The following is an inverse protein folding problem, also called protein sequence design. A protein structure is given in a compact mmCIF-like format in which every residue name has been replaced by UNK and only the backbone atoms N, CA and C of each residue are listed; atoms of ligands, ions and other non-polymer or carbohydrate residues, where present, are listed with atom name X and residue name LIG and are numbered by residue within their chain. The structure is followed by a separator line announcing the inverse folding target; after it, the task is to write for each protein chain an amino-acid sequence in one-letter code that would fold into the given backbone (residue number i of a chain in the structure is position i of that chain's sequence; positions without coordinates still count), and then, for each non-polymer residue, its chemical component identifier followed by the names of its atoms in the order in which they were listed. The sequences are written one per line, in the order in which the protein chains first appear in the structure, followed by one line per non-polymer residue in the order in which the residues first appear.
data_IF_365853313489
#
_entry.id   IF_365853313489
#
_cell.length_a   1.000
_cell.length_b   1.000
_cell.length_c   1.000
_cell.angle_alpha   90.00
_cell.angle_beta   90.00
_cell.angle_gamma   90.00
#
_symmetry.space_group_name_H-M   'P 1'
#
loop_
_entity.id
_entity.type
_entity.pdbx_description
1 polymer ?
#
# COMPACT_ATOMS: atom_id res chain seq x y z
N UNK A 1 11.85 -7.45 22.82
CA UNK A 1 10.90 -6.92 21.57
C UNK A 1 9.94 -6.17 22.11
N UNK A 2 9.51 -4.94 21.22
CA UNK A 2 8.50 -4.25 21.35
C UNK A 2 7.00 -4.41 20.88
N UNK A 3 6.70 -4.01 21.72
CA UNK A 3 4.79 -4.46 21.28
C UNK A 3 4.14 -2.87 20.84
N UNK A 4 3.94 -2.83 19.38
CA UNK A 4 3.80 -1.67 18.81
C UNK A 4 2.44 -1.61 18.08
N UNK A 5 1.98 -0.61 17.69
CA UNK A 5 0.63 -0.45 16.95
C UNK A 5 0.87 -0.15 15.76
N UNK A 6 0.88 0.07 14.35
CA UNK A 6 0.53 0.51 12.83
C UNK A 6 -0.50 0.87 12.64
N UNK A 7 -0.53 1.76 12.36
CA UNK A 7 -1.87 2.68 11.76
C UNK A 7 -1.65 3.16 10.00
N UNK A 8 -2.50 2.69 9.47
CA UNK A 8 -2.50 2.71 7.79
C UNK A 8 -3.87 3.38 7.58
N UNK A 9 -3.84 4.27 6.61
CA UNK A 9 -4.83 4.77 6.11
C UNK A 9 -4.47 4.68 4.48
N UNK A 10 -5.70 3.80 3.39
CA UNK A 10 -4.82 3.75 2.18
C UNK A 10 -5.63 4.52 1.55
N UNK A 11 -5.22 4.20 0.06
CA UNK A 11 -5.48 5.35 -1.20
C UNK A 11 -6.90 5.19 -1.21
N UNK A 12 -7.83 4.35 -0.79
CA UNK A 12 -8.88 4.14 -0.74
C UNK A 12 -9.88 4.59 -0.15
N UNK A 13 -9.19 5.78 0.96
CA UNK A 13 -10.10 6.62 1.59
C UNK A 13 -11.42 6.02 2.29
N UNK A 14 -11.31 4.85 2.45
CA UNK A 14 -12.25 4.04 3.31
C UNK A 14 -12.53 3.92 5.04
N UNK A 15 -10.97 3.87 5.34
CA UNK A 15 -10.89 3.93 6.83
C UNK A 15 -9.17 3.63 7.76
N UNK A 16 -9.63 3.33 8.57
CA UNK A 16 -7.98 3.27 9.31
C UNK A 16 -7.67 1.56 9.40
N UNK A 17 -6.86 1.19 8.83
CA UNK A 17 -6.42 -0.31 9.74
C UNK A 17 -5.20 -0.17 10.91
N UNK A 18 -5.77 -0.93 11.44
CA UNK A 18 -4.54 -0.39 12.82
C UNK A 18 -4.35 -2.39 12.86
N UNK A 19 -2.89 -2.59 13.64
CA UNK A 19 -2.80 -3.47 13.97
C UNK A 19 -1.74 -3.46 15.01
N UNK A 20 -1.42 -4.80 15.70
CA UNK A 20 -0.55 -4.69 17.10
C UNK A 20 0.19 -5.93 16.83
N UNK A 21 1.27 -5.46 16.83
CA UNK A 21 2.37 -6.55 16.78
C UNK A 21 3.76 -6.75 17.89
N UNK A 22 4.46 -7.36 18.21
CA UNK A 22 5.20 -7.32 19.06
C UNK A 22 6.87 -7.75 17.87
N UNK A 23 7.73 -7.22 18.13
CA UNK A 23 8.92 -7.54 16.65
C UNK A 23 10.37 -6.72 17.71
N UNK A 24 11.12 -7.59 17.35
CA UNK A 24 12.95 -6.76 17.43
C UNK A 24 13.25 -6.03 16.18
N UNK A 25 12.07 -5.91 15.36
CA UNK A 25 12.72 -4.90 14.10
C UNK A 25 13.33 -5.14 12.93
N UNK A 26 13.65 -6.31 13.41
CA UNK A 26 15.23 -7.50 12.58
C UNK A 26 14.42 -8.52 12.16
N UNK A 27 14.23 -9.87 12.92
CA UNK A 27 13.97 -10.99 12.16
C UNK A 27 13.00 -11.61 13.20
N UNK A 28 12.25 -11.12 14.42
CA UNK A 28 11.11 -11.70 15.09
C UNK A 28 10.01 -11.24 14.79
N UNK A 29 8.88 -11.27 14.78
CA UNK A 29 7.33 -11.21 15.09
C UNK A 29 6.48 -12.14 15.29
N UNK A 30 5.27 -11.32 16.22
CA UNK A 30 4.48 -11.92 16.66
C UNK A 30 3.35 -10.92 16.72
N UNK A 31 2.16 -11.41 15.37
CA UNK A 31 1.02 -10.60 15.44
C UNK A 31 0.09 -10.88 16.18
N UNK A 32 -0.78 -10.08 17.02
CA UNK A 32 -1.22 -9.99 18.07
C UNK A 32 -3.00 -9.86 17.65
N UNK A 33 -3.22 -8.75 17.51
CA UNK A 33 -4.74 -8.45 16.31
C UNK A 33 -4.72 -7.43 15.50
N UNK A 34 -5.97 -7.20 14.91
CA UNK A 34 -5.71 -5.88 13.80
C UNK A 34 -7.45 -5.55 14.18
N UNK A 35 -7.33 -4.48 13.41
CA UNK A 35 -8.93 -3.80 13.80
C UNK A 35 -8.68 -2.41 12.67
N UNK A 36 -10.14 -3.21 11.85
CA UNK A 36 -10.54 -1.77 10.79
C UNK A 36 -11.38 -0.83 11.48
N UNK A 37 -11.36 0.21 11.11
CA UNK A 37 -11.99 1.50 11.67
C UNK A 37 -12.87 2.26 10.37
N UNK A 38 -13.92 1.88 9.69
CA UNK A 38 -14.48 2.85 8.57
C UNK A 38 -14.41 4.15 8.67
N UNK A 39 -14.53 4.72 8.00
CA UNK A 39 -14.61 6.10 7.94
C UNK A 39 -15.99 6.45 7.65
N UNK A 40 -16.34 7.49 8.54
CA UNK A 40 -18.11 8.04 8.01
C UNK A 40 -18.25 8.68 6.73
N UNK A 41 -19.22 8.38 6.13
CA UNK A 41 -19.58 8.72 5.16
C UNK A 41 -19.32 10.21 4.32
N UNK A 42 -19.36 11.44 5.70
CA UNK A 42 -18.86 12.94 5.48
C UNK A 42 -17.67 12.91 5.22
N UNK A 43 -17.07 12.47 6.25
CA UNK A 43 -15.62 12.84 6.37
C UNK A 43 -14.70 11.82 5.02
N UNK A 44 -15.21 10.89 5.03
CA UNK A 44 -14.37 9.98 3.48
C UNK A 44 -15.58 10.97 2.52
N UNK A 45 -16.26 11.64 2.34
CA UNK A 45 -16.33 12.61 0.82
C UNK A 45 -15.40 13.94 0.96
N UNK A 46 -15.64 14.41 2.17
CA UNK A 46 -14.73 15.56 2.34
C UNK A 46 -13.08 15.06 1.62
N UNK A 47 -12.36 14.01 2.20
CA UNK A 47 -11.60 13.64 2.16
C UNK A 47 -10.92 13.13 0.91
N UNK A 48 -11.89 12.60 0.33
CA UNK A 48 -11.82 12.11 -1.55
C UNK A 48 -11.90 13.72 -2.36
N UNK A 49 -13.28 14.34 -2.42
CA UNK A 49 -12.73 16.02 -2.84
C UNK A 49 -11.48 16.62 -2.52
N UNK A 50 -11.07 16.37 -1.38
CA UNK A 50 -10.05 17.61 -1.37
C UNK A 50 -8.99 16.83 -2.15
N UNK A 51 -8.65 15.53 -2.20
CA UNK A 51 -7.99 14.40 -2.76
C UNK A 51 -7.83 14.64 -4.73
N UNK A 52 -8.48 15.00 -5.23
CA UNK A 52 -9.23 15.44 -6.69
C UNK A 52 -9.02 16.55 -6.46
N UNK A 53 -9.03 17.71 -5.47
CA UNK A 53 -8.26 19.00 -5.80
C UNK A 53 -6.79 19.55 -5.90
N UNK A 54 -6.31 18.61 -5.52
CA UNK A 54 -4.95 18.58 -5.17
C UNK A 54 -4.30 17.95 -6.56
N UNK A 55 -3.76 18.56 -7.72
CA UNK A 55 -3.62 18.06 -8.56
C UNK A 55 -1.46 18.39 -9.12
N UNK A 56 -1.60 19.35 -8.21
CA UNK A 56 0.11 19.74 -8.24
C UNK A 56 0.98 20.65 -6.93
N UNK A 57 1.86 20.30 -6.62
CA UNK A 57 2.31 20.87 -5.35
C UNK A 57 1.62 22.08 -4.49
N UNK A 58 1.45 22.85 -5.40
CA UNK A 58 1.13 24.44 -5.34
C UNK A 58 -0.42 24.74 -4.68
N UNK A 59 -1.06 23.59 -5.28
CA UNK A 59 -2.52 23.14 -4.34
C UNK A 59 -2.31 22.77 -2.83
N UNK A 60 -1.60 22.12 -2.54
CA UNK A 60 -1.10 22.38 -0.80
C UNK A 60 -1.62 23.58 0.09
N UNK A 61 -0.94 24.64 -0.45
CA UNK A 61 -1.05 25.93 -0.16
C UNK A 61 -2.47 26.49 -0.41
N UNK A 62 -2.88 26.35 -1.10
CA UNK A 62 -4.00 27.02 -2.15
C UNK A 62 -5.21 26.41 -0.63
N UNK A 63 -5.05 24.93 -0.81
CA UNK A 63 -6.29 24.48 0.03
C UNK A 63 -5.90 24.18 1.58
N UNK A 64 -4.97 25.33 2.08
CA UNK A 64 -3.95 24.33 3.53
C UNK A 64 -5.30 24.77 4.82
N UNK A 65 -6.21 25.41 4.70
CA UNK A 65 -7.52 25.55 5.29
C UNK A 65 -8.11 24.17 5.61
N UNK A 66 -8.38 23.23 4.86
CA UNK A 66 -9.12 22.35 4.69
C UNK A 66 -8.31 21.19 4.58
N UNK A 67 -6.61 20.91 4.29
CA UNK A 67 -5.75 20.26 4.44
C UNK A 67 -5.98 20.59 6.06
N UNK A 68 -5.44 21.41 6.92
CA UNK A 68 -5.93 21.47 8.26
C UNK A 68 -6.85 20.89 9.02
N UNK A 69 -7.87 21.41 8.58
CA UNK A 69 -9.08 20.81 9.50
C UNK A 69 -9.38 19.43 9.02
N UNK A 70 -9.13 18.78 8.04
CA UNK A 70 -9.35 17.44 7.92
C UNK A 70 -7.77 16.45 8.28
N UNK A 71 -6.82 17.09 8.74
CA UNK A 71 -6.03 16.62 9.38
C UNK A 71 -6.04 16.57 11.26
N UNK A 72 -6.25 17.44 11.37
CA UNK A 72 -7.28 17.23 12.52
C UNK A 72 -8.04 15.85 13.20
N UNK A 73 -9.46 15.75 12.24
CA UNK A 73 -10.30 14.57 12.21
C UNK A 73 -9.61 13.80 11.92
N UNK A 74 -8.97 13.76 11.15
CA UNK A 74 -8.03 11.95 10.46
C UNK A 74 -7.33 11.99 12.28
N UNK A 75 -6.61 12.60 12.45
CA UNK A 75 -5.92 12.18 13.90
C UNK A 75 -6.28 11.98 14.58
N UNK A 76 -8.10 12.21 15.08
CA UNK A 76 -8.89 12.24 16.14
C UNK A 76 -9.52 10.82 15.92
N UNK A 77 -10.00 10.38 14.43
CA UNK A 77 -10.05 9.28 14.30
C UNK A 77 -9.37 8.18 14.61
N UNK A 78 -7.94 8.45 14.24
CA UNK A 78 -6.97 7.25 14.29
C UNK A 78 -6.73 7.58 15.94
N UNK A 79 -6.40 8.21 16.88
CA UNK A 79 -6.83 8.14 18.31
C UNK A 79 -8.03 7.27 18.66
N UNK A 80 -8.99 7.00 18.46
CA UNK A 80 -10.14 6.47 18.36
C UNK A 80 -10.18 5.06 17.75
N UNK A 81 -9.45 5.31 16.61
CA UNK A 81 -8.88 3.73 16.30
C UNK A 81 -8.21 2.47 16.91
N UNK A 82 -7.01 3.63 17.83
CA UNK A 82 -6.70 2.35 18.96
C UNK A 82 -7.04 2.48 19.81
N UNK A 83 -7.69 3.49 20.46
CA UNK A 83 -9.01 2.99 22.05
C UNK A 83 -9.58 1.85 21.92
N UNK A 84 -10.36 1.63 20.29
CA UNK A 84 -11.19 0.77 20.15
C UNK A 84 -10.15 -0.87 19.85
N UNK A 85 -9.38 -0.64 19.66
CA UNK A 85 -8.38 -1.85 19.28
C UNK A 85 -7.86 -2.06 21.11
N UNK A 86 -7.46 -0.96 21.70
CA UNK A 86 -7.44 -1.75 22.78
C UNK A 86 -8.58 -2.23 23.40
N UNK A 87 -9.33 -1.57 23.39
CA UNK A 87 -11.00 -2.33 24.40
C UNK A 87 -10.79 -3.74 23.62
N UNK A 88 -10.86 -3.65 22.55
CA UNK A 88 -10.70 -5.17 21.75
C UNK A 88 -10.23 -6.56 22.76
N UNK A 89 -8.86 -5.72 22.75
CA UNK A 89 -7.94 -6.61 23.64
C UNK A 89 -7.77 -7.26 25.48
N UNK A 90 -9.46 -6.32 25.58
CA UNK A 90 -9.44 -6.64 27.11
C UNK A 90 -8.47 -6.41 28.27
N UNK A 91 -8.54 -7.43 28.74
CA UNK A 91 -7.99 -7.80 30.05
C UNK A 91 -5.93 -7.67 29.44
N UNK A 92 -5.71 -8.36 28.75
CA UNK A 92 -4.78 -8.99 28.45
C UNK A 92 -3.63 -7.59 27.87
N UNK A 93 -3.90 -6.37 28.08
CA UNK A 93 -3.65 -5.20 27.71
C UNK A 93 -1.98 -5.44 27.82
N UNK A 94 -1.44 -5.84 26.87
CA UNK A 94 0.41 -6.07 26.60
C UNK A 94 0.15 -4.08 26.28
N UNK A 95 1.73 -3.94 27.51
CA UNK A 95 1.75 -2.66 27.40
C UNK A 95 2.23 -2.16 25.99
N UNK A 96 1.70 -1.22 25.35
CA UNK A 96 2.37 -1.00 23.82
C UNK A 96 3.28 -0.04 24.42
N UNK A 97 4.05 0.11 23.63
CA UNK A 97 5.58 1.02 24.04
C UNK A 97 5.40 1.94 22.75
N UNK A 98 5.04 1.86 21.58
CA UNK A 98 5.14 2.67 20.09
C UNK A 98 3.91 2.12 19.16
N UNK A 99 3.69 3.62 18.56
CA UNK A 99 2.85 3.70 17.55
C UNK A 99 3.41 4.50 16.46
N UNK A 100 3.18 3.26 15.30
CA UNK A 100 3.55 3.85 13.71
C UNK A 100 2.26 4.47 13.44
N UNK A 101 2.36 5.82 12.94
CA UNK A 101 1.48 6.91 11.78
C UNK A 101 1.79 7.01 10.50
N UNK A 102 1.56 6.13 9.54
CA UNK A 102 1.54 6.60 8.10
C UNK A 102 0.55 8.09 8.16
N UNK A 103 -0.42 7.74 8.23
CA UNK A 103 -1.58 8.89 8.29
C UNK A 103 -2.48 9.06 6.70
N UNK A 104 -2.86 9.63 6.50
CA UNK A 104 -3.47 10.03 5.17
C UNK A 104 -2.47 10.40 3.86
N UNK A 105 -2.16 9.63 2.66
CA UNK A 105 -1.49 10.56 1.61
C UNK A 105 -2.76 10.94 0.62
N UNK A 106 -2.39 12.82 0.65
CA UNK A 106 -3.06 13.26 -0.43
C UNK A 106 -2.25 14.00 -1.56
N UNK A 107 -1.07 13.55 -1.50
CA UNK A 107 -0.19 14.08 -2.65
C UNK A 107 0.90 13.27 -2.66
N UNK A 108 1.27 12.88 -3.81
CA UNK A 108 2.68 12.09 -4.30
C UNK A 108 3.07 11.96 -5.37
N UNK A 109 4.40 12.59 -5.63
CA UNK A 109 4.69 12.59 -6.98
C UNK A 109 6.51 12.66 -7.47
N UNK A 110 6.92 11.59 -7.82
CA UNK A 110 8.09 11.32 -7.93
C UNK A 110 9.04 12.63 -8.87
N UNK A 111 8.06 13.09 -9.82
CA UNK A 111 8.82 13.97 -10.49
C UNK A 111 8.88 15.17 -9.56
N UNK A 112 8.12 15.38 -8.98
CA UNK A 112 8.65 16.71 -8.31
C UNK A 112 9.17 16.36 -6.81
N UNK A 113 9.62 15.04 -6.66
CA UNK A 113 10.07 14.86 -5.68
C UNK A 113 9.32 15.43 -4.40
N UNK A 114 8.11 14.69 -4.03
CA UNK A 114 7.22 15.26 -3.00
C UNK A 114 5.92 14.24 -2.50
N UNK A 115 5.56 14.28 -1.32
CA UNK A 115 4.60 13.24 -0.80
C UNK A 115 4.25 14.14 0.24
N UNK A 116 2.98 14.12 0.38
CA UNK A 116 2.31 14.59 1.85
C UNK A 116 1.31 13.84 1.97
N UNK A 117 1.47 13.07 3.27
CA UNK A 117 0.48 12.90 3.88
C UNK A 117 0.26 13.61 5.36
N UNK A 118 -1.16 13.84 5.71
CA UNK A 118 -2.14 14.66 6.55
C UNK A 118 -2.00 13.42 7.60
N UNK A 119 -1.72 13.94 8.74
CA UNK A 119 -1.71 13.06 9.85
C UNK A 119 -0.81 13.63 11.45
N UNK A 120 -1.50 14.49 12.38
CA UNK A 120 -0.43 15.14 12.92
C UNK A 120 0.06 13.92 14.54
N UNK A 121 1.28 13.62 13.77
CA UNK A 121 2.10 12.79 14.87
C UNK A 121 2.31 13.48 16.31
N UNK A 122 2.32 14.73 16.70
CA UNK A 122 2.08 15.42 17.92
C UNK A 122 1.22 15.10 18.50
N UNK A 123 0.44 15.27 18.08
CA UNK A 123 -1.33 15.45 18.63
C UNK A 123 -1.66 14.26 19.10
N UNK A 124 -1.63 12.86 18.05
CA UNK A 124 -1.49 11.60 18.03
C UNK A 124 -0.80 10.98 19.23
N UNK A 125 0.41 11.53 20.04
CA UNK A 125 1.17 11.49 20.95
C UNK A 125 1.06 11.67 21.92
N UNK A 126 0.06 12.96 21.98
CA UNK A 126 -0.37 13.92 23.34
C UNK A 126 -1.44 13.15 23.69
N UNK A 127 -2.60 13.06 22.23
CA UNK A 127 -3.87 12.51 23.06
C UNK A 127 -3.58 10.38 23.49
N UNK A 128 -2.66 9.99 22.73
CA UNK A 128 -2.81 8.36 23.45
C UNK A 128 -1.73 8.05 24.47
N UNK A 129 -1.13 8.90 24.68
CA UNK A 129 0.00 9.40 25.82
C UNK A 129 1.20 8.32 25.27
N UNK A 130 1.48 7.88 24.37
CA UNK A 130 2.29 7.32 23.88
C UNK A 130 3.72 7.84 22.42
N UNK A 131 4.51 7.35 22.98
CA UNK A 131 5.55 7.43 21.64
C UNK A 131 4.96 7.16 19.98
N UNK A 132 5.19 8.23 19.20
CA UNK A 132 4.85 7.84 17.75
C UNK A 132 5.73 8.20 16.73
N UNK A 133 5.91 6.98 16.10
CA UNK A 133 6.57 6.96 14.85
C UNK A 133 5.97 7.64 13.43
N UNK A 134 5.93 9.16 13.12
CA UNK A 134 5.23 9.14 11.54
C UNK A 134 6.28 9.86 10.77
N UNK A 135 5.58 10.72 9.76
CA UNK A 135 5.87 11.15 8.05
C UNK A 135 7.44 9.97 7.64
N UNK A 136 7.14 8.80 7.63
CA UNK A 136 8.31 7.59 7.40
C UNK A 136 8.78 7.85 5.56
N UNK A 137 7.86 8.73 4.75
CA UNK A 137 8.76 8.88 3.45
C UNK A 137 9.30 10.39 2.90
N UNK A 138 9.56 11.35 4.54
CA UNK A 138 9.94 12.59 4.44
C UNK A 138 11.55 12.56 4.06
N UNK A 139 12.30 11.37 4.87
CA UNK A 139 13.13 11.59 4.89
C UNK A 139 13.93 10.67 3.49
N UNK A 140 13.67 9.54 3.05
CA UNK A 140 13.54 9.02 1.59
C UNK A 140 13.78 9.80 0.39
N UNK A 141 12.16 10.64 0.37
CA UNK A 141 12.58 11.51 -0.50
C UNK A 141 13.68 13.12 -0.65
N UNK A 142 13.45 13.30 0.78
CA UNK A 142 14.91 13.99 0.69
C UNK A 142 16.29 14.20 0.35
N UNK A 143 16.53 12.70 0.87
CA UNK A 143 17.87 11.81 0.06
C UNK A 143 17.72 11.19 -1.02
N UNK A 144 16.79 11.67 -2.34
CA UNK A 144 16.60 11.62 -3.37
C UNK A 144 15.86 10.23 -3.73
N UNK A 145 15.19 9.36 -2.92
CA UNK A 145 14.50 8.25 -3.05
C UNK A 145 12.97 8.74 -3.67
N UNK A 146 12.19 7.58 -3.95
CA UNK A 146 10.86 7.57 -4.32
C UNK A 146 9.77 7.79 -2.83
N UNK A 147 10.14 7.70 -2.12
CA UNK A 147 9.38 7.86 -0.93
C UNK A 147 8.17 6.20 -0.55
N UNK A 148 8.18 5.25 -1.94
CA UNK A 148 7.58 4.16 -2.35
C UNK A 148 8.46 3.63 -2.93
N UNK A 149 8.22 1.78 -2.31
CA UNK A 149 7.07 1.35 -1.41
C UNK A 149 8.19 1.46 -0.04
N UNK A 150 7.46 1.31 1.19
CA UNK A 150 8.07 0.97 2.22
C UNK A 150 7.66 -0.26 3.02
N UNK A 151 7.06 -1.31 2.23
CA UNK A 151 7.10 -2.38 2.57
C UNK A 151 7.92 -3.59 2.36
N UNK A 152 9.03 -3.14 1.63
CA UNK A 152 9.57 -4.19 1.01
C UNK A 152 10.93 -5.10 2.48
N UNK A 153 11.13 -4.46 3.55
CA UNK A 153 11.87 -5.01 4.30
C UNK A 153 11.08 -5.56 5.46
N UNK A 154 9.28 -5.19 5.45
CA UNK A 154 8.45 -6.22 6.01
C UNK A 154 8.54 -7.33 5.37
N UNK A 155 8.08 -7.40 4.21
CA UNK A 155 8.30 -8.42 3.37
C UNK A 155 9.11 -9.73 3.58
N UNK A 156 10.36 -9.11 3.89
CA UNK A 156 11.61 -9.90 3.93
C UNK A 156 11.44 -10.26 5.91
N UNK A 157 11.11 -9.75 6.57
CA UNK A 157 10.40 -10.41 8.08
C UNK A 157 9.34 -11.67 7.23
N UNK A 158 8.71 -11.37 6.55
CA UNK A 158 7.03 -12.45 6.34
C UNK A 158 7.85 -13.69 5.69
N UNK A 159 8.93 -13.15 5.04
CA UNK A 159 9.40 -14.48 4.19
C UNK A 159 10.54 -15.40 5.45
N UNK A 160 10.76 -14.78 6.46
CA UNK A 160 11.49 -15.29 7.25
C UNK A 160 10.45 -16.10 8.11
N UNK A 161 9.68 -15.36 8.52
CA UNK A 161 8.45 -15.66 9.47
C UNK A 161 7.93 -16.96 8.85
N UNK A 162 7.34 -16.98 7.49
CA UNK A 162 7.04 -17.85 6.56
C UNK A 162 7.40 -19.42 6.25
N UNK A 163 8.96 -19.04 6.70
CA UNK A 163 10.22 -20.04 6.44
C UNK A 163 9.69 -20.51 4.88
N UNK A 164 9.82 -19.14 3.47
CA UNK A 164 9.97 -19.28 2.26
C UNK A 164 11.18 -19.55 2.28
N UNK A 165 11.55 -19.90 0.99
CA UNK A 165 12.78 -20.75 -0.06
C UNK A 165 12.98 -19.48 -0.94
N UNK A 166 14.09 -19.20 -1.29
CA UNK A 166 14.55 -18.05 -2.31
C UNK A 166 14.67 -18.57 -3.48
N UNK A 167 14.42 -17.59 -4.88
CA UNK A 167 13.78 -16.22 -5.12
C UNK A 167 12.32 -16.56 -4.54
N UNK A 168 11.54 -15.26 -3.82
CA UNK A 168 10.14 -15.30 -3.29
C UNK A 168 9.87 -13.75 -3.88
N UNK A 169 8.86 -13.87 -4.30
CA UNK A 169 8.02 -12.50 -5.14
C UNK A 169 6.76 -12.08 -3.94
N UNK A 170 7.10 -11.08 -3.15
CA UNK A 170 5.54 -10.60 -2.55
C UNK A 170 5.15 -9.43 -3.39
N UNK A 171 3.81 -9.44 -4.15
CA UNK A 171 2.84 -8.61 -5.11
C UNK A 171 1.90 -8.00 -4.14
N UNK A 172 1.80 -6.50 -3.89
CA UNK A 172 0.65 -6.18 -3.35
C UNK A 172 -0.21 -5.54 -4.29
N UNK A 173 -1.34 -6.00 -4.35
CA UNK A 173 -2.52 -5.25 -5.53
C UNK A 173 -3.28 -4.24 -4.90
N UNK A 174 -2.74 -3.11 -5.26
CA UNK A 174 -3.30 -1.45 -4.06
C UNK A 174 -4.23 -0.86 -5.49
N UNK A 175 -4.51 0.04 -5.55
CA UNK A 175 -4.57 0.99 -6.11
C UNK A 175 -3.59 0.77 -7.35
N UNK A 176 -2.35 1.16 -7.17
CA UNK A 176 -1.08 0.72 -8.00
C UNK A 176 -0.46 -0.32 -7.48
N UNK A 177 -0.25 -1.70 -8.42
CA UNK A 177 0.60 -2.92 -8.30
C UNK A 177 2.10 -2.58 -7.82
N UNK A 178 2.57 -3.26 -6.98
CA UNK A 178 3.86 -3.13 -6.72
C UNK A 178 4.53 -4.93 -6.43
N UNK A 179 5.71 -5.16 -6.53
CA UNK A 179 6.64 -6.08 -6.45
C UNK A 179 7.35 -5.82 -5.63
N UNK A 180 7.82 -7.11 -4.30
CA UNK A 180 8.99 -6.82 -3.86
C UNK A 180 9.54 -7.82 -4.05
N UNK A 181 10.31 -7.86 -4.69
CA UNK A 181 11.44 -9.62 -4.65
C UNK A 181 12.51 -9.66 -3.99
N UNK A 182 12.93 -10.79 -3.51
CA UNK A 182 14.11 -11.23 -2.56
C UNK A 182 14.82 -12.14 -2.96
N UNK A 183 15.53 -12.08 -2.88
CA UNK A 183 16.98 -13.79 -3.45
C UNK A 183 17.81 -13.32 -2.39
N UNK A 184 19.09 -13.76 -2.70
CA UNK A 184 19.82 -14.41 -1.43
C UNK A 184 20.76 -12.95 -1.20
N UNK A 185 20.80 -11.92 -2.41
CA UNK A 185 21.51 -11.36 -2.31
C UNK A 185 21.38 -9.80 -2.19
N UNK A 186 19.72 -10.09 -2.41
CA UNK A 186 18.98 -8.10 -2.90
C UNK A 186 17.77 -8.18 -2.26
N UNK A 187 17.32 -7.31 -2.20
CA UNK A 187 15.54 -6.95 -1.87
C UNK A 187 15.85 -5.84 -3.06
N UNK A 188 14.89 -6.20 -4.30
CA UNK A 188 14.26 -5.36 -4.81
C UNK A 188 12.98 -5.34 -5.08
N UNK A 189 12.33 -3.98 -5.63
CA UNK A 189 10.97 -3.01 -5.32
C UNK A 189 10.66 -2.21 -6.23
N UNK A 190 9.54 -2.18 -7.22
CA UNK A 190 9.11 -1.46 -7.91
C UNK A 190 7.90 -1.74 -8.17
N UNK A 191 6.96 -0.68 -9.02
CA UNK A 191 5.87 -0.35 -9.31
C UNK A 191 5.75 -1.32 -10.71
N UNK A 192 4.26 -2.31 -10.64
CA UNK A 192 4.48 -3.51 -11.66
C UNK A 192 3.27 -2.22 -12.34
N UNK A 193 2.42 -2.27 -12.12
CA UNK A 193 1.88 -1.16 -12.97
C UNK A 193 0.16 -0.90 -12.17
N UNK A 194 -0.77 -0.79 -12.91
CA UNK A 194 -1.63 -0.13 -12.27
C UNK A 194 -2.95 -1.49 -11.96
N UNK A 195 -3.25 -1.50 -10.21
CA UNK A 195 -3.63 -2.02 -9.68
C UNK A 195 -5.17 -1.90 -9.89
N UNK A 196 -5.91 -1.70 -8.71
CA UNK A 196 -7.65 -1.70 -8.40
C UNK A 196 -7.83 -0.29 -9.12
N UNK A 197 -6.66 0.87 -8.88
CA UNK A 197 -7.42 2.04 -9.17
C UNK A 197 -8.25 2.11 -10.17
N UNK A 198 -7.81 1.89 -11.65
CA UNK A 198 -8.73 1.99 -13.03
C UNK A 198 -9.61 1.45 -13.23
N UNK A 199 -9.89 -0.27 -12.52
CA UNK A 199 -11.05 -0.94 -12.59
C UNK A 199 -12.15 -0.42 -11.90
N UNK A 200 -11.53 0.39 -10.43
CA UNK A 200 -12.33 0.83 -9.73
C UNK A 200 -12.91 2.66 -10.48
N UNK A 201 -12.10 2.85 -10.78
CA UNK A 201 -12.24 4.04 -11.61
C UNK A 201 -13.31 4.18 -12.62
N UNK A 202 -13.18 3.34 -13.17
CA UNK A 202 -14.78 2.86 -14.57
C UNK A 202 -15.85 2.92 -13.88
N UNK A 203 -15.64 1.12 -12.82
CA UNK A 203 -16.81 0.95 -12.07
C UNK A 203 -17.74 2.34 -11.85
N UNK A 204 -16.73 2.72 -10.93
CA UNK A 204 -17.84 4.17 -10.32
C UNK A 204 -18.24 4.89 -11.38
N UNK A 205 -17.50 5.52 -12.67
CA UNK A 205 -17.93 6.42 -13.79
C UNK A 205 -18.85 5.52 -14.07
N UNK A 206 -19.11 4.96 -14.84
CA UNK A 206 -20.53 3.60 -15.40
C UNK A 206 -21.33 3.55 -14.87
N UNK A 207 -21.01 3.35 -13.00
CA UNK A 207 -22.49 2.94 -12.30
C UNK A 207 -22.78 4.33 -11.69
N UNK A 208 -22.36 5.81 -11.64
CA UNK A 208 -22.64 6.94 -11.19
C UNK A 208 -22.27 6.91 -9.95
N UNK A 209 -21.27 6.17 -9.39
CA UNK A 209 -20.90 5.37 -8.04
C UNK A 209 -21.49 4.66 -7.20
N UNK A 210 -22.68 4.27 -7.06
CA UNK A 210 -23.12 2.70 -7.08
C UNK A 210 -22.86 1.46 -6.82
N UNK A 211 -21.58 1.32 -7.68
CA UNK A 211 -20.89 0.55 -7.23
C UNK A 211 -19.44 1.12 -7.17
N UNK A 212 -18.71 0.75 -5.93
CA UNK A 212 -17.17 0.60 -5.47
C UNK A 212 -15.91 0.16 -6.24
N UNK A 213 -16.34 -1.30 -6.71
CA UNK A 213 -15.08 -1.73 -7.41
C UNK A 213 -16.14 -3.68 -7.44
N UNK A 214 -14.81 -3.81 -8.54
CA UNK A 214 -15.71 -5.37 -8.65
C UNK A 214 -15.58 -6.30 -7.81
N UNK A 215 -16.46 -6.82 -6.83
CA UNK A 215 -16.63 -7.88 -5.93
C UNK A 215 -15.98 -9.12 -6.68
N UNK A 216 -14.61 -9.56 -5.95
CA UNK A 216 -14.68 -10.93 -6.71
C UNK A 216 -14.11 -11.44 -8.03
N UNK A 217 -14.15 -10.14 -8.41
CA UNK A 217 -14.13 -10.08 -10.33
C UNK A 217 -15.63 -10.53 -10.78
N UNK A 218 -16.35 -10.18 -10.07
CA UNK A 218 -17.88 -10.89 -10.62
C UNK A 218 -17.93 -10.10 -12.32
N UNK A 219 -17.34 -9.11 -12.18
CA UNK A 219 -18.01 -8.41 -13.50
C UNK A 219 -16.73 -8.32 -14.01
N UNK A 220 -15.53 -8.96 -14.19
CA UNK A 220 -14.46 -9.46 -15.30
C UNK A 220 -14.68 -10.53 -15.56
N UNK A 221 -15.09 -11.32 -15.35
CA UNK A 221 -16.18 -12.66 -15.53
C UNK A 221 -16.98 -12.60 -16.44
N UNK A 222 -17.67 -11.42 -16.29
CA UNK A 222 -18.62 -11.05 -17.33
C UNK A 222 -18.46 -10.85 -18.50
N UNK A 223 -17.25 -9.92 -18.77
CA UNK A 223 -16.38 -9.59 -19.56
C UNK A 223 -15.58 -10.29 -20.54
N UNK A 224 -15.89 -8.82 -21.69
CA UNK A 224 -14.82 -9.73 -22.70
C UNK A 224 -13.42 -8.89 -22.54
N UNK A 225 -12.27 -9.03 -22.54
CA UNK A 225 -11.06 -8.20 -23.02
C UNK A 225 -11.04 -7.93 -24.15
N UNK A 226 -10.74 -6.33 -24.66
CA UNK A 226 -10.46 -6.23 -25.95
C UNK A 226 -9.34 -6.28 -25.88
N UNK A 227 -8.28 -6.77 -27.03
CA UNK A 227 -6.83 -7.12 -27.08
C UNK A 227 -6.41 -5.81 -27.49
N UNK A 228 -7.20 -4.70 -28.54
CA UNK A 228 -6.33 -3.16 -28.87
C UNK A 228 -6.37 -2.57 -28.00
N UNK A 229 -7.37 -2.52 -27.01
CA UNK A 229 -6.83 -1.10 -26.29
C UNK A 229 -6.11 -1.88 -24.83
N UNK A 230 -5.96 -3.00 -24.65
CA UNK A 230 -5.06 -3.51 -24.04
C UNK A 230 -3.42 -3.43 -24.33
N UNK A 231 -3.26 -3.66 -25.64
CA UNK A 231 -2.63 -3.79 -26.46
C UNK A 231 -1.64 -2.14 -25.89
N UNK A 232 -2.45 -1.25 -26.39
CA UNK A 232 -2.51 0.23 -26.91
C UNK A 232 -2.05 0.61 -25.34
N UNK A 233 -2.27 0.30 -24.23
CA UNK A 233 -1.77 0.38 -22.39
C UNK A 233 -0.79 0.27 -22.36
N UNK A 234 -0.49 -1.27 -22.61
CA UNK A 234 0.88 -2.21 -22.36
C UNK A 234 1.81 -1.84 -23.38
N UNK A 235 2.04 -0.87 -24.48
CA UNK A 235 3.16 -0.17 -25.27
C UNK A 235 3.73 1.05 -24.62
N UNK A 236 3.27 1.05 -22.98
CA UNK A 236 3.53 2.53 -22.40
C UNK A 236 5.29 2.50 -21.96
N UNK A 237 5.64 3.03 -22.51
CA UNK A 237 7.49 3.33 -21.77
C UNK A 237 7.53 2.89 -20.48
N UNK A 238 6.69 3.16 -19.91
CA UNK A 238 6.57 2.13 -18.43
C UNK A 238 7.33 1.31 -18.18
N UNK A 239 6.75 0.17 -18.86
CA UNK A 239 7.06 -1.19 -18.78
C UNK A 239 8.25 -2.03 -19.62
N UNK A 240 8.73 -0.96 -20.20
CA UNK A 240 10.37 -1.36 -20.31
C UNK A 240 11.24 -0.39 -19.94
N UNK A 241 10.84 0.27 -19.41
CA UNK A 241 11.98 1.00 -18.07
C UNK A 241 12.01 -0.07 -16.81
N UNK A 242 14.00 0.31 -16.65
CA UNK A 242 14.36 -1.14 -15.65
C UNK A 242 13.82 -0.24 -14.04
N UNK A 243 14.07 -1.38 -13.39
CA UNK A 243 13.39 -1.00 -11.61
C UNK A 243 14.95 -0.01 -11.39
N UNK A 244 14.96 0.68 -9.92
CA UNK A 244 13.68 0.84 -9.69
C UNK A 244 12.44 2.41 -10.30
N UNK A 245 11.74 2.16 -10.36
CA UNK A 245 10.38 2.52 -10.91
C UNK A 245 9.30 2.60 -10.39
N UNK A 246 8.15 3.89 -10.61
CA UNK A 246 7.24 3.95 -9.33
C UNK A 246 6.21 4.68 -10.62
N UNK A 247 5.16 4.66 -10.31
CA UNK A 247 3.98 4.64 -11.02
C UNK A 247 2.92 6.36 -10.39
N UNK A 248 2.14 7.11 -10.45
CA UNK A 248 1.79 8.04 -10.42
C UNK A 248 -0.02 7.70 -10.84
N UNK A 249 -1.30 7.56 -10.63
CA UNK A 249 -2.41 7.53 -10.54
C UNK A 249 -2.58 7.89 -11.59
N UNK A 250 -2.30 9.35 -12.05
CA UNK A 250 -2.82 9.83 -13.02
C UNK A 250 -1.78 9.20 -14.49
N UNK A 251 -0.96 8.60 -13.91
CA UNK A 251 -0.12 8.48 -15.49
C UNK A 251 -0.85 7.77 -17.03
N UNK A 252 -2.33 7.06 -16.18
CA UNK A 252 -2.88 6.16 -16.98
C UNK A 252 -4.22 6.80 -17.10
N UNK A 253 -4.63 7.21 -18.65
CA UNK A 253 -5.43 7.93 -18.96
C UNK A 253 -6.95 6.66 -19.37
N UNK A 254 -8.09 7.24 -18.74
CA UNK A 254 -9.09 6.14 -18.87
C UNK A 254 -10.02 6.19 -20.10
N UNK A 255 -9.71 7.19 -21.35
CA UNK A 255 -10.21 7.28 -22.52
C UNK A 255 -11.17 6.65 -23.38
N UNK A 256 -9.90 5.97 -23.65
CA UNK A 256 -10.59 5.01 -24.09
C UNK A 256 -11.09 3.66 -24.50
N UNK A 257 -10.93 3.30 -22.68
CA UNK A 257 -12.39 2.35 -22.58
C UNK A 257 -13.38 2.78 -21.94
N UNK A 258 -13.38 4.15 -21.75
CA UNK A 258 -15.00 4.57 -21.47
C UNK A 258 -16.25 3.94 -22.37
N UNK A 259 -15.21 3.72 -23.75
CA UNK A 259 -16.53 3.27 -24.95
C UNK A 259 -16.93 2.32 -24.97
N UNK A 260 -16.22 0.85 -23.97
CA UNK A 260 -16.64 -0.27 -24.04
C UNK A 260 -18.22 -0.37 -22.98
N UNK A 261 -18.62 -1.39 -23.10
CA UNK A 261 -19.32 -2.01 -22.00
C UNK A 261 -18.76 -2.25 -20.69
N UNK A 262 -19.41 -1.76 -19.77
CA UNK A 262 -18.84 -1.76 -18.38
C UNK A 262 -18.44 -3.29 -17.62
N UNK A 263 -18.65 -4.75 -18.04
CA UNK A 263 -17.87 -5.46 -17.84
C UNK A 263 -16.80 -5.71 -18.82
N UNK A 264 -16.99 -5.86 -20.14
CA UNK A 264 -15.46 -5.16 -20.79
C UNK A 264 -14.38 -4.24 -20.30
N UNK A 265 -15.08 -3.44 -20.08
CA UNK A 265 -13.90 -2.33 -19.82
C UNK A 265 -13.43 -3.08 -18.07
N UNK A 266 -14.06 -3.45 -17.36
CA UNK A 266 -13.63 -4.12 -16.35
C UNK A 266 -12.63 -5.40 -16.25
N UNK A 267 -13.04 -6.27 -17.58
CA UNK A 267 -12.17 -6.85 -17.61
C UNK A 267 -10.96 -6.52 -18.69
N UNK A 268 -10.94 -5.62 -19.29
CA UNK A 268 -10.09 -5.06 -20.16
C UNK A 268 -9.03 -4.86 -18.72
N UNK A 269 -9.14 -3.52 -18.09
CA UNK A 269 -8.52 -3.35 -16.97
C UNK A 269 -8.12 -4.41 -15.90
N UNK A 270 -8.68 -5.06 -15.54
CA UNK A 270 -8.52 -6.28 -15.20
C UNK A 270 -7.41 -7.31 -15.33
N UNK A 271 -7.10 -7.98 -16.98
CA UNK A 271 -6.38 -8.23 -17.85
C UNK A 271 -4.88 -7.48 -17.68
N UNK A 272 -4.85 -5.90 -18.12
CA UNK A 272 -4.01 -4.66 -17.91
C UNK A 272 -3.50 -5.35 -16.50
N UNK A 273 -4.14 -5.37 -15.77
CA UNK A 273 -3.54 -5.33 -14.53
C UNK A 273 -2.50 -6.73 -14.42
N UNK A 274 -3.20 -7.70 -14.68
CA UNK A 274 -2.64 -9.37 -14.81
C UNK A 274 -1.04 -9.22 -15.38
N UNK A 275 -1.37 -8.61 -16.90
CA UNK A 275 -0.16 -8.42 -18.08
C UNK A 275 0.96 -7.72 -17.29
N UNK A 276 0.95 -6.79 -16.65
CA UNK A 276 1.95 -5.87 -15.83
C UNK A 276 2.58 -6.31 -15.20
N UNK A 277 1.50 -7.32 -14.06
CA UNK A 277 2.11 -8.30 -12.99
C UNK A 277 3.64 -8.89 -14.15
N UNK A 278 2.91 -9.54 -14.60
CA UNK A 278 3.58 -10.58 -15.77
C UNK A 278 4.81 -10.09 -15.88
N UNK A 279 4.85 -9.33 -16.88
CA UNK A 279 5.81 -8.22 -17.59
C UNK A 279 7.27 -7.84 -16.80
N UNK A 280 6.34 -7.46 -15.77
CA UNK A 280 7.70 -7.00 -14.39
C UNK A 280 8.12 -8.29 -13.86
N UNK A 281 7.91 -9.43 -14.16
CA UNK A 281 8.49 -10.80 -13.95
C UNK A 281 10.40 -10.62 -15.00
N UNK A 282 9.99 -10.42 -15.92
CA UNK A 282 11.28 -9.56 -17.03
C UNK A 282 12.36 -9.04 -16.32
N UNK A 283 12.04 -8.32 -15.33
CA UNK A 283 13.21 -8.08 -14.14
C UNK A 283 13.89 -8.70 -13.39
N UNK A 284 13.40 -10.01 -12.92
CA UNK A 284 13.65 -10.44 -11.79
C UNK A 284 14.57 -11.49 -12.09
N UNK A 285 15.61 -12.21 -11.95
CA UNK A 285 16.68 -13.01 -12.36
C UNK A 285 17.20 -13.42 -10.84
N UNK A 286 17.15 -14.82 -10.65
CA UNK A 286 16.32 -16.09 -11.34
C UNK A 286 15.15 -15.42 -11.29
N UNK A 287 14.50 -16.34 -12.14
CA UNK A 287 12.42 -15.81 -11.61
C UNK A 287 12.35 -16.30 -10.15
N UNK A 288 10.94 -15.89 -9.53
CA UNK A 288 10.74 -16.48 -8.15
C UNK A 288 10.34 -17.76 -7.89
N UNK A 289 10.43 -18.42 -7.37
CA UNK A 289 10.04 -20.00 -6.79
C UNK A 289 8.38 -19.78 -6.77
N UNK A 290 8.04 -18.60 -5.80
CA UNK A 290 6.93 -18.57 -5.24
C UNK A 290 6.38 -16.88 -5.53
N UNK A 291 5.04 -16.45 -5.52
CA UNK A 291 4.75 -15.40 -5.39
C UNK A 291 3.55 -15.11 -4.18
N UNK A 292 3.95 -14.31 -3.64
CA UNK A 292 2.78 -14.30 -2.25
C UNK A 292 1.69 -13.20 -2.84
N UNK A 293 0.74 -12.84 -2.83
CA UNK A 293 -0.23 -12.07 -3.46
C UNK A 293 -0.89 -11.16 -2.00
N UNK A 294 -0.31 -9.83 -2.03
CA UNK A 294 -1.34 -8.98 -0.72
C UNK A 294 -2.04 -7.92 -1.51
N UNK A 295 -2.55 -7.21 -0.32
CA UNK A 295 -3.11 -5.93 -1.14
C UNK A 295 -5.00 -6.54 -1.30
N UNK A 296 -5.87 -5.52 -1.71
CA UNK A 296 -6.95 -5.46 -1.75
C UNK A 296 -7.54 -6.47 -3.36
N UNK A 297 -6.65 -6.43 -4.12
CA UNK A 297 -6.49 -6.81 -5.28
C UNK A 297 -6.50 -8.21 -5.25
N UNK A 298 -5.79 -9.22 -4.53
CA UNK A 298 -5.74 -10.43 -4.14
C UNK A 298 -7.33 -10.97 -3.85
N UNK A 299 -8.36 -10.58 -3.36
CA UNK A 299 -9.80 -11.18 -3.25
C UNK A 299 -10.06 -10.79 -4.77
N UNK A 300 -9.78 -10.42 -5.73
CA UNK A 300 -10.35 -10.41 -7.30
C UNK A 300 -9.78 -11.61 -7.62
N UNK A 301 -11.04 -12.72 -7.90
CA UNK A 301 -10.76 -14.13 -8.81
C UNK A 301 -10.19 -13.82 -10.37
N UNK A 302 -10.66 -12.66 -10.71
CA UNK A 302 -10.63 -13.09 -12.18
C UNK A 302 -8.92 -12.69 -12.25
N UNK A 303 -8.29 -12.08 -11.58
CA UNK A 303 -6.79 -11.59 -11.61
C UNK A 303 -6.68 -12.98 -10.98
N UNK A 304 -6.23 -13.50 -9.82
CA UNK A 304 -5.87 -14.44 -9.38
C UNK A 304 -5.70 -15.74 -9.83
N UNK A 305 -6.80 -16.14 -11.04
CA UNK A 305 -6.72 -17.16 -11.79
C UNK A 305 -6.49 -17.07 -13.36
N UNK A 306 -6.24 -15.77 -13.44
CA UNK A 306 -5.49 -14.86 -14.67
C UNK A 306 -3.85 -15.18 -14.55
N UNK A 307 -3.64 -14.84 -13.21
CA UNK A 307 -2.08 -15.20 -13.11
C UNK A 307 -1.41 -16.33 -13.20
N UNK A 308 -2.27 -17.77 -12.30
CA UNK A 308 -2.20 -19.06 -12.16
C UNK A 308 -2.17 -19.72 -13.53
N UNK A 309 -3.10 -19.06 -14.53
CA UNK A 309 -3.10 -19.78 -15.26
C UNK A 309 -2.10 -19.57 -16.56
N UNK A 310 -1.52 -17.94 -16.65
CA UNK A 310 -0.61 -17.29 -17.31
C UNK A 310 1.19 -18.18 -16.90
N UNK A 311 1.53 -17.83 -15.40
CA UNK A 311 2.68 -17.94 -14.87
C UNK A 311 2.69 -19.69 -13.96
N UNK A 312 2.49 -20.76 -15.20
CA UNK A 312 2.60 -21.76 -15.02
C UNK A 312 4.08 -22.27 -13.77
N UNK A 313 4.84 -21.59 -13.98
CA UNK A 313 6.39 -22.10 -13.49
C UNK A 313 6.32 -22.03 -12.33
N UNK A 314 5.66 -20.66 -11.52
CA UNK A 314 5.92 -20.40 -10.42
C UNK A 314 4.33 -20.49 -9.84
N UNK A 315 5.01 -20.82 -8.28
CA UNK A 315 3.91 -21.19 -7.40
C UNK A 315 3.36 -20.01 -7.16
N UNK A 316 1.92 -19.64 -6.91
CA UNK A 316 1.04 -18.13 -6.80
C UNK A 316 -0.05 -18.49 -5.49
N UNK A 317 0.32 -18.14 -4.87
CA UNK A 317 -0.35 -18.20 -3.34
C UNK A 317 -1.25 -16.56 -2.99
N UNK A 318 -2.05 -16.26 -2.49
CA UNK A 318 -2.58 -15.51 -1.31
C UNK A 318 -2.01 -15.54 -0.19
N UNK A 319 -1.86 -14.47 0.67
CA UNK A 319 -0.89 -14.43 2.05
C UNK A 319 -2.15 -14.85 2.90
N UNK A 320 -3.27 -14.95 2.71
CA UNK A 320 -4.37 -15.51 3.60
C UNK A 320 -4.21 -16.83 3.98
N UNK A 321 -3.61 -17.18 3.14
CA UNK A 321 -3.39 -18.81 3.48
C UNK A 321 -2.21 -19.44 4.38
N UNK A 322 -1.83 -18.38 4.99
CA UNK A 322 -0.80 -18.92 5.84
C UNK A 322 -1.27 -18.31 7.19
N UNK A 323 -1.82 -19.40 8.55
CA UNK A 323 -1.79 -18.75 9.57
C UNK A 323 -2.04 -17.56 10.22
N UNK A 324 -2.77 -17.08 10.83
CA UNK A 324 -2.08 -15.78 11.63
C UNK A 324 -1.62 -14.25 10.53
N UNK A 325 -2.27 -14.58 9.67
CA UNK A 325 -1.77 -13.38 8.49
C UNK A 325 -3.03 -13.20 8.32
N UNK A 326 -3.50 -11.76 8.12
CA UNK A 326 -4.71 -11.38 7.66
C UNK A 326 -4.17 -10.24 6.34
N UNK A 327 -4.25 -10.24 5.17
CA UNK A 327 -3.62 -10.05 3.83
C UNK A 327 -4.45 -8.42 4.19
N UNK A 328 -5.36 -7.85 4.60
CA UNK A 328 -5.64 -6.65 5.07
C UNK A 328 -5.33 -5.78 5.62
N UNK A 329 -4.40 -6.20 6.45
CA UNK A 329 -3.51 -5.61 7.87
C UNK A 329 -1.80 -5.64 7.42
N UNK A 330 -1.51 -6.04 6.12
CA UNK A 330 -0.45 -6.00 5.91
C UNK A 330 0.33 -4.58 5.79
N UNK A 331 0.28 -3.96 5.48
CA UNK A 331 0.29 -2.66 5.53
C UNK A 331 0.42 -1.59 7.13
N UNK A 332 -0.62 -2.05 7.83
CA UNK A 332 -0.61 -1.41 9.09
C UNK A 332 0.34 -2.05 10.05
N UNK A 333 0.68 -3.48 10.08
CA UNK A 333 1.71 -4.41 10.50
C UNK A 333 3.30 -3.53 9.63
N UNK A 334 3.24 -3.70 8.61
CA UNK A 334 4.42 -3.06 8.40
C UNK A 334 5.15 -1.60 8.67
N UNK A 335 4.01 -0.75 9.03
CA UNK A 335 3.72 0.24 9.40
C UNK A 335 4.31 0.56 11.30
N UNK A 336 3.92 -0.32 11.96
CA UNK A 336 4.02 -1.04 13.12
C UNK A 336 5.48 -1.47 13.24
N UNK A 337 6.47 -2.29 12.82
CA UNK A 337 7.78 -3.13 12.46
C UNK A 337 8.40 -1.77 11.76
N UNK A 338 8.44 -1.03 11.01
CA UNK A 338 8.73 0.32 10.48
C UNK A 338 8.93 1.16 11.70
N UNK A 339 8.25 1.77 12.68
CA UNK A 339 8.37 2.14 13.52
C UNK A 339 9.52 1.71 14.72
N UNK A 340 9.19 0.60 15.03
CA UNK A 340 10.55 -0.14 15.81
C UNK A 340 11.70 -0.11 15.03
N UNK A 341 11.70 -0.34 13.85
CA UNK A 341 13.24 -0.52 12.89
C UNK A 341 13.71 1.42 13.55
N UNK A 342 12.68 2.09 13.26
CA UNK A 342 12.78 3.79 13.46
C UNK A 342 13.55 4.06 14.47
N UNK A 343 12.35 3.87 16.05
CA UNK A 343 13.28 3.49 16.86
C UNK A 343 14.55 3.75 17.43
N UNK A 344 14.56 2.18 16.47
CA UNK A 344 16.10 1.28 16.97
C UNK A 344 17.49 1.75 15.67
N UNK A 345 16.97 2.93 15.07
CA UNK A 345 17.86 3.54 13.81
C UNK A 345 18.59 2.40 13.10
N UNK A 346 17.33 1.65 12.64
CA UNK A 346 17.46 0.82 11.54
C UNK A 346 17.21 1.04 10.30
N UNK A 347 18.02 1.34 9.08
CA UNK A 347 17.03 1.54 7.90
C UNK A 347 15.86 1.09 7.55
N UNK A 348 14.86 1.71 6.86
CA UNK A 348 13.63 1.11 6.35
C UNK A 348 13.50 1.35 4.75
N UNK A 349 14.30 1.98 4.25
CA UNK A 349 14.63 1.88 2.92
C UNK A 349 16.24 2.00 2.05
N UNK A 350 16.20 1.25 0.98
CA UNK A 350 17.14 1.23 0.68
C UNK A 350 17.38 1.68 -1.06
N UNK A 351 18.77 2.39 -1.35
CA UNK A 351 18.63 2.36 -2.68
C UNK A 351 18.12 1.23 -3.81
N UNK A 352 17.69 0.36 -3.36
CA UNK A 352 17.09 -1.25 -4.62
C UNK A 352 15.57 -1.08 -4.13
N UNK A 353 15.07 -0.12 -3.55
CA UNK A 353 13.70 -0.48 -3.13
C UNK A 353 13.17 0.70 -3.30
N UNK A 354 13.60 2.20 -3.40
CA UNK A 354 13.21 3.43 -3.39
C UNK A 354 13.86 4.22 -4.03
N UNK A 355 15.29 3.89 -4.62
CA UNK A 355 16.07 4.38 -5.37
C UNK A 355 16.27 5.54 -4.36
N UNK A 356 16.93 5.37 -3.16
CA UNK A 356 17.79 6.72 -2.23
C UNK A 356 18.70 6.56 -2.32
N UNK A 357 19.55 7.53 -1.93
CA UNK A 357 21.17 7.50 -2.41
C UNK A 357 22.16 6.23 -1.55
N UNK A 358 21.19 5.90 0.00
CA UNK A 358 22.17 5.17 0.61
C UNK A 358 20.59 4.83 1.81
N UNK A 359 21.03 3.20 2.56
CA UNK A 359 20.19 2.85 3.70
C UNK A 359 19.70 4.51 4.02
N UNK A 360 18.16 3.94 4.74
CA UNK A 360 17.93 5.32 5.79
C UNK A 360 16.82 4.94 6.53
N UNK A 361 17.56 5.07 8.01
CA UNK A 361 16.24 5.37 8.99
C UNK A 361 15.27 6.21 8.67
N UNK A 362 14.14 5.82 8.08
CA UNK A 362 12.95 7.35 7.77
C UNK A 362 11.97 7.18 8.77
N UNK A 363 10.70 8.16 9.41
CA UNK A 363 10.34 8.74 10.08
C UNK A 363 10.69 9.44 11.11
N UNK A 364 9.79 10.33 11.90
CA UNK A 364 10.33 11.70 12.63
C UNK A 364 9.62 10.41 14.31
N UNK A 365 10.44 10.54 15.01
CA UNK A 365 10.13 10.56 16.62
C UNK A 365 9.50 11.20 17.42
N UNK A 366 8.18 11.39 18.06
CA UNK A 366 7.89 11.87 18.66
C UNK A 366 8.17 11.25 20.41
N UNK A 367 8.49 11.58 21.37
CA UNK A 367 8.67 10.87 22.48
C UNK A 367 7.15 11.51 23.54
N UNK A 368 7.07 10.79 24.22
CA UNK A 368 5.61 11.48 25.28
C UNK A 368 7.16 12.02 26.64
N UNK A 369 7.09 12.98 26.88
CA UNK A 369 7.35 13.60 27.99
C UNK A 369 6.88 13.14 29.30
#
# INVERSE_FOLDING_TARGET
MITAIGLMSGTSCDGVDASIIKTDGVKKVEFIDNYYHPYEKKFRFRLKELKEKINQFSDIKKYRPDIDTLERELTLIHVKTVELLRKKLGSENKKIELVGFHGQTIFHSFKDKKSIQIGDGKLLSQLLNQNVVYNFRKKDISNGGQGAPLTPVFHQLLKNYLDFDFPVAFINIGGIANITYLNNQKILSFDTGPGNFLIDSIIQIKTKNEIQFDNNGDLAFKGTVDKNILETYLDDPFFSKSPPKSLDVNDFNISAIRTLKLEDAVATFSEFTVQAIIRSLNFLDPLPKKIILCGGGRKNKFIFERLQKLVKKIEIQKIDKYKNIDGDFIESQAFAYLAVRTLKKIPITFPETTGAAEPLVGGDLVLVK
#
